data_IF_246239743727
#
_entry.id   IF_246239743727
#
_cell.length_a   1.000
_cell.length_b   1.000
_cell.length_c   1.000
_cell.angle_alpha   90.00
_cell.angle_beta   90.00
_cell.angle_gamma   90.00
#
_symmetry.space_group_name_H-M   'P 1'
#
loop_
_entity.id
_entity.type
_entity.pdbx_description
1 polymer ?
#
# COMPACT_ATOMS: atom_id res chain seq x y z
N UNK A 1 7.92 -4.02 13.29
CA UNK A 1 7.98 -3.73 12.27
C UNK A 1 7.95 -2.59 11.96
N UNK A 2 8.54 -1.20 11.79
CA UNK A 2 8.60 0.12 12.22
C UNK A 2 7.94 0.83 10.27
N UNK A 3 7.63 2.21 10.15
CA UNK A 3 8.23 3.04 9.20
C UNK A 3 8.81 2.56 8.42
N UNK A 4 9.78 2.73 9.08
CA UNK A 4 11.22 3.10 8.25
C UNK A 4 12.03 1.29 7.76
N UNK A 5 11.06 0.67 7.85
CA UNK A 5 11.50 -0.51 7.12
C UNK A 5 10.60 -0.94 5.89
N UNK A 6 9.61 -0.29 5.57
CA UNK A 6 8.68 0.00 4.61
C UNK A 6 9.65 0.93 3.61
N UNK A 7 9.46 0.24 2.12
CA UNK A 7 9.27 1.13 0.91
C UNK A 7 8.42 0.91 0.01
N UNK A 8 7.99 2.15 -0.32
CA UNK A 8 6.65 2.16 -0.95
C UNK A 8 7.10 2.98 -2.80
N UNK A 9 6.79 2.39 -3.48
CA UNK A 9 7.30 3.33 -4.91
C UNK A 9 5.53 2.84 -6.27
N UNK A 10 5.94 3.88 -6.84
CA UNK A 10 4.79 3.84 -7.80
C UNK A 10 5.77 4.05 -9.18
N UNK A 11 5.21 2.98 -10.20
CA UNK A 11 5.42 3.45 -11.46
C UNK A 11 4.41 3.73 -12.67
N UNK A 12 5.53 4.13 -13.84
CA UNK A 12 4.79 5.12 -14.89
C UNK A 12 3.39 4.16 -14.95
N UNK A 13 3.39 2.89 -14.78
CA UNK A 13 2.45 1.92 -15.29
C UNK A 13 1.31 2.03 -14.14
N UNK A 14 1.27 2.73 -13.74
CA UNK A 14 0.60 3.13 -12.45
C UNK A 14 0.60 2.10 -11.31
N UNK A 15 1.36 1.07 -11.11
CA UNK A 15 1.60 -0.25 -10.35
C UNK A 15 2.42 0.38 -8.68
N UNK A 16 2.05 0.24 -7.74
CA UNK A 16 1.99 0.26 -6.57
C UNK A 16 3.15 -0.46 -5.82
N UNK A 17 3.99 -0.44 -5.48
CA UNK A 17 5.24 -1.83 -4.83
C UNK A 17 5.26 -1.42 -4.03
N UNK A 18 4.86 -2.55 -2.67
CA UNK A 18 5.31 -2.01 -1.50
C UNK A 18 6.00 -3.37 -0.73
N UNK A 19 7.28 -2.85 -0.45
CA UNK A 19 8.18 -4.02 -0.19
C UNK A 19 8.84 -3.28 0.95
N UNK A 20 9.68 -4.61 1.91
CA UNK A 20 10.33 -4.71 2.97
C UNK A 20 10.96 -5.63 3.76
N UNK A 21 11.93 -5.56 5.01
CA UNK A 21 12.31 -6.81 5.15
C UNK A 21 11.75 -6.96 7.18
N UNK A 22 11.36 -8.29 7.42
CA UNK A 22 10.85 -8.40 8.37
C UNK A 22 11.90 -9.43 9.31
N UNK A 23 12.78 -8.53 10.24
CA UNK A 23 14.25 -8.98 10.91
C UNK A 23 13.70 -9.90 11.78
N UNK A 24 14.36 -11.23 11.44
CA UNK A 24 14.39 -11.98 12.28
C UNK A 24 14.97 -11.74 13.96
N UNK A 25 13.73 -11.67 14.71
CA UNK A 25 14.55 -11.37 16.78
C UNK A 25 15.39 -12.54 16.59
N UNK A 26 16.38 -11.68 17.50
CA UNK A 26 17.74 -11.70 17.78
C UNK A 26 17.89 -13.66 18.37
N UNK A 27 17.99 -14.32 17.67
CA UNK A 27 18.72 -15.56 18.56
C UNK A 27 19.75 -15.17 19.31
N UNK A 28 19.26 -15.09 20.86
CA UNK A 28 20.39 -15.17 22.03
C UNK A 28 21.06 -16.56 21.91
N UNK A 29 22.67 -15.87 22.09
CA UNK A 29 23.63 -17.30 21.72
C UNK A 29 22.67 -18.56 22.77
N UNK A 30 22.72 -19.42 22.18
CA UNK A 30 22.46 -20.86 23.25
C UNK A 30 20.79 -20.78 23.10
N UNK A 31 19.73 -19.94 22.37
CA UNK A 31 18.41 -20.57 22.33
C UNK A 31 18.06 -21.07 21.44
N UNK A 32 17.52 -22.65 21.40
CA UNK A 32 16.58 -23.29 20.67
C UNK A 32 15.47 -23.15 20.92
N UNK A 33 14.96 -23.17 19.58
CA UNK A 33 13.43 -22.90 19.29
C UNK A 33 13.23 -24.33 19.18
N UNK A 34 12.05 -24.63 19.80
CA UNK A 34 10.91 -25.93 19.70
C UNK A 34 9.95 -25.83 18.25
N UNK A 35 9.99 -24.64 17.94
CA UNK A 35 8.62 -24.38 16.98
C UNK A 35 8.88 -23.10 16.51
N UNK A 36 8.52 -22.66 15.41
CA UNK A 36 8.77 -21.06 14.51
C UNK A 36 7.44 -21.17 13.73
N UNK A 37 6.77 -20.53 14.20
CA UNK A 37 5.34 -20.42 13.71
C UNK A 37 5.24 -19.03 12.52
N UNK A 38 5.45 -17.83 12.95
CA UNK A 38 5.77 -16.32 12.20
C UNK A 38 7.03 -16.60 11.25
N UNK A 39 6.86 -16.50 10.32
CA UNK A 39 7.60 -16.05 9.12
C UNK A 39 8.23 -14.90 9.20
N UNK A 40 9.80 -14.69 8.72
CA UNK A 40 10.53 -13.39 8.48
C UNK A 40 11.30 -13.77 7.33
N UNK A 41 11.97 -12.10 6.85
CA UNK A 41 12.22 -12.01 6.06
C UNK A 41 12.02 -10.91 4.84
N UNK A 42 12.31 -10.81 4.04
CA UNK A 42 11.45 -9.64 2.64
C UNK A 42 10.76 -10.27 2.18
N UNK A 43 9.78 -9.11 1.82
CA UNK A 43 8.45 -9.17 1.35
C UNK A 43 8.52 -8.32 -0.05
N UNK A 44 7.84 -8.13 -0.71
CA UNK A 44 6.97 -7.46 -1.60
C UNK A 44 6.11 -7.67 -2.24
N UNK A 45 4.72 -6.75 -2.28
CA UNK A 45 3.64 -6.67 -2.64
C UNK A 45 3.65 -5.52 -3.89
N UNK A 46 2.85 -6.06 -5.62
CA UNK A 46 2.87 -5.01 -5.94
C UNK A 46 0.77 -4.95 -6.61
N UNK A 47 0.63 -3.79 -6.88
CA UNK A 47 -0.88 -3.85 -6.68
C UNK A 47 -0.88 -2.50 -8.54
N UNK A 48 -1.61 -3.29 -9.35
CA UNK A 48 -2.39 -2.45 -10.68
C UNK A 48 -3.16 -0.85 -9.96
N UNK A 49 -2.85 -0.07 -10.28
CA UNK A 49 -3.93 1.14 -9.12
C UNK A 49 -5.05 1.43 -10.80
N UNK A 50 -6.59 1.22 -10.87
CA UNK A 50 -7.40 1.19 -12.02
C UNK A 50 -6.95 2.70 -12.38
N UNK A 51 -7.48 3.14 -13.43
CA UNK A 51 -7.46 4.83 -13.96
C UNK A 51 -8.11 5.70 -13.55
N UNK A 52 -9.55 4.95 -12.38
CA UNK A 52 -10.23 5.62 -11.79
C UNK A 52 -10.12 6.27 -10.47
N UNK A 53 -8.39 6.11 -9.88
CA UNK A 53 -7.85 6.37 -8.99
C UNK A 53 -6.90 7.85 -9.07
N UNK A 54 -7.44 8.35 -7.88
CA UNK A 54 -6.12 9.83 -7.91
C UNK A 54 -4.64 9.78 -7.80
N UNK A 55 -3.88 9.32 -8.47
CA UNK A 55 -3.14 9.22 -7.74
C UNK A 55 -2.05 9.92 -6.81
N UNK A 56 -2.06 11.57 -7.52
CA UNK A 56 -1.78 12.48 -6.83
C UNK A 56 -1.92 12.52 -5.14
N UNK A 57 -3.05 12.33 -4.73
CA UNK A 57 -3.57 11.53 -3.42
C UNK A 57 -3.81 10.37 -2.88
N UNK A 58 -2.46 9.85 -3.49
CA UNK A 58 -2.44 8.36 -2.62
C UNK A 58 -1.79 9.33 -0.90
N UNK A 59 -2.14 8.50 0.08
CA UNK A 59 -1.92 8.75 1.41
C UNK A 59 -1.33 7.19 1.95
N UNK A 60 -0.19 6.97 2.90
CA UNK A 60 -0.13 5.95 3.22
C UNK A 60 0.04 6.63 5.11
N UNK A 61 0.25 4.99 5.58
CA UNK A 61 0.01 5.52 7.61
C UNK A 61 0.21 4.09 7.99
N UNK A 62 1.52 4.38 8.99
CA UNK A 62 1.37 2.75 9.66
C UNK A 62 1.12 3.04 11.14
N UNK A 63 0.23 2.38 11.46
CA UNK A 63 -0.37 1.96 13.13
C UNK A 63 -0.48 0.97 13.75
N UNK A 64 0.69 0.51 14.77
CA UNK A 64 -0.06 -0.96 15.47
C UNK A 64 0.48 -2.02 14.30
N UNK A 65 2.04 -1.69 13.26
CA UNK A 65 2.33 -2.78 12.52
C UNK A 65 1.25 -3.13 11.13
N UNK A 66 0.16 -1.95 11.34
CA UNK A 66 -0.68 -2.48 9.56
C UNK A 66 0.13 -0.82 9.05
N UNK A 67 0.10 -1.53 7.77
CA UNK A 67 0.30 -0.36 6.69
C UNK A 67 -0.45 0.09 5.97
N UNK A 68 -1.56 1.34 6.04
CA UNK A 68 -3.38 1.70 5.59
C UNK A 68 -2.29 2.01 3.95
N UNK A 69 -2.77 1.82 3.17
CA UNK A 69 -3.02 3.22 2.11
C UNK A 69 -3.67 3.36 1.53
N UNK A 70 -4.38 4.56 1.22
CA UNK A 70 -5.67 5.26 0.77
C UNK A 70 -5.56 6.31 -0.71
N UNK A 71 -6.22 5.39 -1.43
CA UNK A 71 -6.32 5.75 -3.37
C UNK A 71 -7.51 6.12 -3.27
N UNK A 72 -7.47 7.77 -2.84
CA UNK A 72 -9.15 8.52 -3.63
C UNK A 72 -9.57 8.18 -5.10
N UNK A 73 -10.65 7.88 -5.41
CA UNK A 73 -11.10 7.92 -6.47
C UNK A 73 -11.36 9.36 -7.09
N UNK A 74 -10.81 9.81 -8.17
CA UNK A 74 -10.85 10.54 -9.39
C UNK A 74 -12.20 11.47 -9.24
N UNK A 75 -12.49 12.36 -8.72
CA UNK A 75 -13.76 13.35 -9.11
C UNK A 75 -14.20 13.57 -10.01
N UNK A 76 -15.13 12.84 -10.81
CA UNK A 76 -15.78 13.38 -12.03
C UNK A 76 -16.64 13.83 -11.70
N UNK A 77 -16.72 15.28 -12.41
CA UNK A 77 -17.67 16.51 -12.41
C UNK A 77 -18.70 15.99 -12.42
N UNK A 78 -19.98 16.06 -11.61
CA UNK A 78 -21.18 15.79 -11.30
C UNK A 78 -21.77 16.51 -12.77
N UNK A 79 -22.13 15.61 -13.31
CA UNK A 79 -22.85 15.95 -15.17
C UNK A 79 -23.82 17.09 -15.14
N UNK A 80 -24.17 18.43 -14.79
CA UNK A 80 -25.01 19.47 -14.99
C UNK A 80 -25.49 19.05 -15.89
N UNK A 81 -26.93 18.13 -15.80
CA UNK A 81 -28.09 17.65 -17.15
C UNK A 81 -28.19 19.17 -17.41
N UNK A 82 -27.82 19.11 -18.70
CA UNK A 82 -28.79 20.68 -19.31
C UNK A 82 -30.01 20.07 -19.92
N UNK A 83 -31.50 21.17 -19.94
CA UNK A 83 -32.54 20.59 -20.52
C UNK A 83 -31.98 21.41 -21.93
N UNK A 84 -32.16 21.01 -22.97
CA UNK A 84 -32.14 21.32 -24.17
C UNK A 84 -33.73 21.30 -24.78
N UNK A 85 -34.34 22.62 -24.85
CA UNK A 85 -35.67 22.81 -25.72
C UNK A 85 -35.24 22.92 -27.08
N UNK A 86 -36.24 22.06 -27.76
CA UNK A 86 -36.56 22.02 -29.18
C UNK A 86 -37.78 22.35 -29.83
N UNK A 87 -36.91 23.50 -30.95
CA UNK A 87 -37.88 24.44 -31.90
C UNK A 87 -38.71 23.12 -32.81
#
# INVERSE_FOLDING_TARGET
MSKEQIHMELTEDNIISISGERAKKNNVEGMKYSKMECEYGKFSRSFSIPETGDIEKIEAKMENGVLEVIIPKISIPKTQRRTILVQ
#
